data_IF_623735003371
#
_entry.id   IF_623735003371
#
_cell.length_a   1.000
_cell.length_b   1.000
_cell.length_c   1.000
_cell.angle_alpha   90.00
_cell.angle_beta   90.00
_cell.angle_gamma   90.00
#
_symmetry.space_group_name_H-M   'P 1'
#
loop_
_entity.id
_entity.type
_entity.pdbx_description
1 polymer ?
#
# COMPACT_ATOMS: atom_id res chain seq x y z
N UNK A 1 9.28 6.55 -2.99
CA UNK A 1 10.10 5.97 -3.51
C UNK A 1 9.31 5.00 -4.85
N UNK A 2 10.39 5.09 -5.87
CA UNK A 2 10.13 4.47 -7.03
C UNK A 2 10.78 3.28 -7.52
N UNK A 3 10.77 1.95 -8.20
CA UNK A 3 11.45 0.92 -8.55
C UNK A 3 10.77 0.61 -9.82
N UNK A 4 12.27 0.84 -11.07
CA UNK A 4 11.83 -0.21 -11.93
C UNK A 4 12.27 -1.47 -11.92
N UNK A 5 11.31 -2.64 -12.26
CA UNK A 5 11.84 -3.93 -12.89
C UNK A 5 11.61 -4.49 -14.04
N UNK A 6 10.64 -3.39 -14.89
CA UNK A 6 10.94 -4.26 -16.83
C UNK A 6 12.04 -2.95 -17.46
N UNK A 7 13.65 -3.78 -17.55
CA UNK A 7 14.48 -3.17 -18.05
C UNK A 7 14.41 -3.50 -19.60
N UNK A 8 14.30 -2.47 -20.39
CA UNK A 8 14.06 -3.22 -21.63
C UNK A 8 15.53 -1.80 -22.88
N UNK A 9 16.13 -2.44 -22.83
CA UNK A 9 17.19 -1.24 -23.65
C UNK A 9 16.58 -0.99 -25.13
N UNK A 10 15.99 -1.54 -25.45
CA UNK A 10 14.90 -1.43 -26.78
C UNK A 10 13.79 -0.44 -26.80
N UNK A 11 13.55 0.20 -25.68
CA UNK A 11 12.15 0.71 -25.12
C UNK A 11 12.67 1.32 -24.34
N UNK A 12 13.97 2.32 -24.34
CA UNK A 12 14.33 3.42 -23.42
C UNK A 12 13.44 4.83 -23.66
N UNK A 13 12.84 4.48 -25.40
CA UNK A 13 12.06 5.99 -25.87
C UNK A 13 11.16 6.26 -25.34
N UNK A 14 10.28 4.81 -24.43
CA UNK A 14 8.81 4.95 -24.25
C UNK A 14 9.25 4.60 -22.79
N UNK A 15 10.40 4.15 -21.78
CA UNK A 15 10.37 4.40 -20.36
C UNK A 15 10.84 6.37 -20.23
N UNK A 16 11.22 7.30 -21.03
CA UNK A 16 11.52 8.43 -20.71
C UNK A 16 10.27 9.02 -21.22
N UNK A 17 9.53 8.80 -22.58
CA UNK A 17 7.90 9.18 -22.06
C UNK A 17 7.06 9.02 -20.86
N UNK A 18 7.40 7.99 -20.56
CA UNK A 18 6.51 7.00 -19.42
C UNK A 18 6.91 7.93 -17.99
N UNK A 19 8.08 8.30 -17.99
CA UNK A 19 8.80 8.78 -16.95
C UNK A 19 8.79 10.64 -16.84
N UNK A 20 8.87 11.39 -17.52
CA UNK A 20 8.23 12.24 -17.25
C UNK A 20 7.10 13.00 -17.59
N UNK A 21 5.77 12.18 -17.95
CA UNK A 21 4.57 11.79 -17.44
C UNK A 21 4.08 12.27 -15.88
N UNK A 22 5.03 10.81 -15.12
CA UNK A 22 4.97 10.71 -13.87
C UNK A 22 5.85 11.67 -12.81
N UNK A 23 6.74 11.94 -13.59
CA UNK A 23 7.94 12.62 -12.57
C UNK A 23 7.78 14.19 -12.61
N UNK A 24 8.13 14.42 -14.46
CA UNK A 24 7.89 16.16 -14.26
C UNK A 24 6.75 16.32 -14.36
N UNK A 25 5.35 16.01 -14.63
CA UNK A 25 4.25 16.39 -15.08
C UNK A 25 3.45 16.35 -13.67
N UNK A 26 2.91 15.07 -12.89
CA UNK A 26 2.27 14.57 -12.42
C UNK A 26 3.37 14.73 -11.20
N UNK A 27 5.02 14.87 -10.76
CA UNK A 27 5.51 15.05 -9.85
C UNK A 27 5.04 14.03 -8.48
N UNK A 28 4.77 12.90 -8.80
CA UNK A 28 4.01 11.32 -7.51
C UNK A 28 5.55 10.69 -6.93
N UNK A 29 6.46 11.85 -7.23
CA UNK A 29 7.97 11.63 -6.76
C UNK A 29 8.50 12.91 -6.43
N UNK A 30 9.41 13.34 -5.66
CA UNK A 30 10.04 14.18 -5.57
C UNK A 30 11.58 13.75 -5.55
N UNK A 31 12.51 15.05 -5.73
CA UNK A 31 14.03 15.23 -5.69
C UNK A 31 14.42 14.18 -4.65
N UNK A 32 13.83 14.28 -3.37
CA UNK A 32 14.43 13.10 -2.32
C UNK A 32 14.07 11.99 -2.32
N UNK A 33 13.08 11.73 -3.54
CA UNK A 33 12.77 10.21 -3.17
C UNK A 33 13.96 9.45 -4.21
N UNK A 34 13.83 8.04 -3.80
CA UNK A 34 14.75 7.25 -3.67
C UNK A 34 14.09 6.11 -5.12
N UNK A 35 14.78 6.73 -5.95
CA UNK A 35 15.12 5.83 -7.47
C UNK A 35 15.55 4.48 -7.92
N UNK A 36 15.05 3.38 -7.95
CA UNK A 36 15.56 2.29 -7.93
C UNK A 36 15.64 1.96 -9.54
N UNK A 37 16.70 2.65 -10.32
CA UNK A 37 16.25 2.65 -11.71
C UNK A 37 17.52 1.95 -13.10
N UNK A 38 18.23 0.74 -11.99
CA UNK A 38 19.44 0.44 -12.94
C UNK A 38 19.54 -1.55 -12.72
N UNK A 39 19.36 -1.52 -13.89
CA UNK A 39 19.47 -2.92 -14.50
C UNK A 39 20.55 -3.79 -14.14
N UNK A 40 21.38 -3.24 -13.67
CA UNK A 40 22.66 -4.28 -13.33
C UNK A 40 21.85 -4.63 -11.32
N UNK A 41 21.64 -3.69 -10.85
CA UNK A 41 21.06 -3.71 -9.14
C UNK A 41 19.80 -5.14 -9.77
N UNK A 42 19.52 -5.04 -10.72
CA UNK A 42 18.03 -5.88 -10.32
C UNK A 42 18.22 -7.48 -11.34
N UNK A 43 19.07 -7.71 -12.33
CA UNK A 43 19.32 -8.78 -13.26
C UNK A 43 19.42 -9.69 -12.70
N UNK A 44 20.36 -9.84 -11.65
CA UNK A 44 20.48 -11.02 -10.38
C UNK A 44 20.33 -11.01 -9.42
N UNK A 45 19.13 -9.94 -8.87
CA UNK A 45 18.89 -9.68 -7.71
C UNK A 45 17.91 -10.38 -7.56
N UNK A 46 17.86 -11.77 -6.53
CA UNK A 46 17.13 -12.42 -5.82
C UNK A 46 16.19 -11.25 -5.09
N UNK A 47 14.67 -10.97 -5.27
CA UNK A 47 14.34 -9.47 -4.75
C UNK A 47 13.21 -10.02 -3.64
N UNK A 48 12.81 -11.48 -4.06
CA UNK A 48 12.09 -12.44 -2.71
C UNK A 48 13.14 -12.71 -1.25
N UNK A 49 14.30 -12.94 -1.79
CA UNK A 49 15.53 -13.13 -0.73
C UNK A 49 15.74 -11.77 0.13
N UNK A 50 16.06 -10.46 -0.68
CA UNK A 50 16.39 -9.49 -0.56
C UNK A 50 14.87 -8.81 0.60
N UNK A 51 13.51 -9.25 0.18
CA UNK A 51 12.96 -8.65 1.32
C UNK A 51 12.68 -9.53 2.54
N UNK A 52 12.86 -11.26 1.87
CA UNK A 52 12.84 -11.98 3.07
C UNK A 52 14.38 -11.19 3.91
N UNK A 53 15.40 -10.93 3.97
CA UNK A 53 16.05 -10.59 4.48
C UNK A 53 16.44 -8.94 5.23
N UNK A 54 15.75 -8.83 4.52
CA UNK A 54 15.39 -6.67 5.45
C UNK A 54 13.70 -6.73 5.43
N UNK A 55 13.33 -7.17 5.93
CA UNK A 55 11.78 -6.80 5.98
C UNK A 55 11.27 -5.96 6.64
N UNK A 56 12.59 -5.43 7.68
CA UNK A 56 12.44 -3.90 8.31
C UNK A 56 13.20 -3.09 7.83
N UNK A 57 13.68 -2.62 6.41
CA UNK A 57 14.89 -2.17 6.14
C UNK A 57 14.34 -1.39 4.81
N UNK A 58 13.72 -1.19 4.32
CA UNK A 58 12.93 -1.40 3.26
C UNK A 58 12.26 0.40 2.93
N UNK A 59 12.44 0.96 4.21
CA UNK A 59 11.75 2.52 4.19
C UNK A 59 11.36 2.94 5.80
N UNK A 60 12.57 3.25 6.33
CA UNK A 60 12.16 4.20 7.71
C UNK A 60 11.92 3.34 9.10
N UNK A 61 12.83 2.55 9.91
CA UNK A 61 12.65 1.97 10.90
C UNK A 61 11.37 2.63 11.52
N UNK A 62 10.21 1.87 11.83
CA UNK A 62 8.92 1.97 12.55
C UNK A 62 9.28 2.27 13.62
N UNK A 63 9.25 3.00 14.43
CA UNK A 63 9.67 2.86 15.97
C UNK A 63 8.66 1.76 16.70
N UNK A 64 9.27 1.35 17.77
CA UNK A 64 8.20 0.42 18.25
C UNK A 64 7.04 1.07 19.06
N UNK A 65 6.84 2.64 18.82
CA UNK A 65 6.33 3.78 19.57
C UNK A 65 4.97 3.56 18.08
N UNK A 66 5.39 3.65 17.06
CA UNK A 66 4.62 3.83 15.78
C UNK A 66 3.61 2.78 15.70
N UNK A 67 4.20 1.10 16.25
CA UNK A 67 3.58 0.35 16.21
C UNK A 67 2.56 0.10 17.00
N UNK A 68 2.75 0.51 18.79
CA UNK A 68 2.48 0.90 19.65
C UNK A 68 0.87 2.23 19.51
N UNK A 69 1.44 3.03 18.53
CA UNK A 69 0.02 4.13 18.01
C UNK A 69 -1.06 3.33 17.33
N UNK A 70 -0.94 2.51 15.67
CA UNK A 70 -1.38 1.93 15.55
C UNK A 70 -2.52 0.86 16.28
N UNK A 71 -1.58 0.13 17.05
CA UNK A 71 -2.82 -0.66 18.24
C UNK A 71 -3.60 -0.10 18.93
N UNK A 72 -3.03 1.12 19.60
CA UNK A 72 -3.53 1.92 20.66
C UNK A 72 -4.07 2.74 19.44
N UNK A 73 -4.54 3.22 18.11
CA UNK A 73 -5.67 3.69 17.76
C UNK A 73 -6.64 2.63 17.38
N UNK A 74 -6.24 1.55 17.19
CA UNK A 74 -7.23 0.47 17.06
C UNK A 74 -7.90 0.11 18.01
N UNK A 75 -7.36 0.38 19.30
CA UNK A 75 -7.98 0.02 20.36
C UNK A 75 -8.91 0.88 20.42
N UNK A 76 -8.61 2.47 20.48
CA UNK A 76 -9.52 3.36 20.40
C UNK A 76 -10.61 3.43 19.83
N UNK A 77 -10.50 3.11 18.53
CA UNK A 77 -11.03 2.93 17.65
C UNK A 77 -13.07 2.25 17.95
N UNK A 78 -12.11 1.08 18.55
CA UNK A 78 -13.01 0.09 19.17
C UNK A 78 -13.94 0.27 20.35
N UNK A 79 -12.84 1.28 21.14
CA UNK A 79 -13.38 1.61 23.13
C UNK A 79 -14.25 2.79 22.49
N UNK A 80 -14.05 4.24 21.25
CA UNK A 80 -15.01 4.94 21.40
C UNK A 80 -15.99 5.01 20.58
N UNK A 81 -16.06 4.00 19.66
CA UNK A 81 -17.10 3.60 19.11
C UNK A 81 -18.18 2.83 19.15
N UNK A 82 -18.26 1.95 19.70
CA UNK A 82 -18.92 1.30 20.31
C UNK A 82 -18.77 0.45 22.09
N UNK A 83 -19.75 0.89 22.51
CA UNK A 83 -20.49 0.24 24.20
C UNK A 83 -20.29 -1.45 23.80
N UNK A 84 -19.38 -2.24 25.04
CA UNK A 84 -19.44 -3.30 25.04
C UNK A 84 -20.34 -4.12 24.46
N UNK A 85 -21.33 -4.04 24.71
CA UNK A 85 -22.91 -4.57 23.82
C UNK A 85 -22.48 -4.75 22.32
N UNK A 86 -22.66 -3.16 21.72
CA UNK A 86 -22.79 -3.11 20.44
C UNK A 86 -21.48 -3.67 19.70
N UNK A 87 -20.51 -3.96 20.59
CA UNK A 87 -19.20 -4.08 20.26
C UNK A 87 -19.34 -5.95 19.98
N UNK A 88 -19.67 -6.80 20.55
CA UNK A 88 -20.07 -7.71 20.37
C UNK A 88 -20.86 -8.40 19.46
N UNK A 89 -22.01 -7.65 19.72
CA UNK A 89 -23.11 -7.89 18.56
C UNK A 89 -22.67 -7.41 17.08
N UNK A 90 -21.84 -5.83 16.63
CA UNK A 90 -21.10 -5.87 15.19
C UNK A 90 -20.13 -7.15 14.86
N UNK A 91 -19.43 -7.48 15.93
CA UNK A 91 -18.18 -9.30 15.78
C UNK A 91 -19.37 -9.78 15.25
N UNK A 92 -20.09 -10.63 16.02
CA UNK A 92 -21.00 -11.51 15.26
C UNK A 92 -21.62 -11.13 13.80
N UNK A 93 -22.07 -10.11 13.65
CA UNK A 93 -22.20 -9.72 12.85
C UNK A 93 -21.20 -9.81 11.24
N UNK A 94 -20.00 -9.50 11.71
CA UNK A 94 -18.87 -9.39 10.65
C UNK A 94 -18.87 -11.25 10.68
N UNK A 95 -18.50 -12.43 11.44
CA UNK A 95 -17.99 -13.34 11.42
C UNK A 95 -19.34 -13.97 10.35
N UNK A 96 -20.76 -13.43 10.89
CA UNK A 96 -21.29 -14.19 9.72
C UNK A 96 -21.39 -13.45 8.18
N UNK A 97 -21.05 -12.53 8.34
CA UNK A 97 -20.50 -12.04 7.19
C UNK A 97 -19.32 -12.99 6.46
N UNK A 98 -18.27 -12.89 6.80
CA UNK A 98 -16.99 -13.72 6.81
C UNK A 98 -17.68 -15.33 6.52
N UNK A 99 -18.36 -15.91 6.97
CA UNK A 99 -18.75 -16.97 6.63
C UNK A 99 -19.78 -17.04 5.68
N UNK A 100 -20.14 -15.95 5.26
CA UNK A 100 -20.86 -15.88 3.64
C UNK A 100 -19.89 -15.74 2.66
N UNK A 101 -19.09 -15.58 2.79
CA UNK A 101 -17.99 -15.18 1.43
C UNK A 101 -17.62 -13.59 1.92
N UNK A 102 -18.46 -12.88 1.89
CA UNK A 102 -18.17 -11.61 2.26
C UNK A 102 -16.93 -10.84 3.29
N UNK A 103 -16.36 -11.64 3.23
CA UNK A 103 -14.97 -11.09 3.99
C UNK A 103 -13.83 -9.77 3.61
N UNK A 104 -13.77 -9.91 2.45
CA UNK A 104 -13.11 -8.34 2.03
C UNK A 104 -14.08 -7.11 2.39
N UNK A 105 -15.49 -7.24 2.54
CA UNK A 105 -16.34 -6.38 2.79
C UNK A 105 -16.47 -5.94 3.77
N UNK A 106 -16.04 -6.66 4.83
CA UNK A 106 -15.78 -6.82 6.29
C UNK A 106 -14.53 -5.87 6.47
N UNK A 107 -13.38 -6.39 5.59
CA UNK A 107 -11.98 -6.31 5.77
C UNK A 107 -11.90 -4.46 5.36
N UNK A 108 -12.61 -4.06 4.43
CA UNK A 108 -12.63 -2.96 3.87
C UNK A 108 -13.30 -1.73 4.62
N UNK A 109 -14.09 -1.86 6.07
CA UNK A 109 -14.50 -1.44 6.46
C UNK A 109 -13.38 -0.75 7.54
N UNK A 110 -12.25 -1.29 7.83
CA UNK A 110 -11.01 -1.34 8.85
C UNK A 110 -10.33 -0.08 8.02
N UNK A 111 -10.46 0.76 6.98
CA UNK A 111 -9.57 1.34 6.25
C UNK A 111 -8.75 2.48 7.01
N UNK A 112 -9.33 2.98 8.47
CA UNK A 112 -8.41 3.80 8.99
C UNK A 112 -7.58 2.74 9.78
N UNK A 113 -7.50 1.78 10.46
CA UNK A 113 -6.46 0.89 10.81
C UNK A 113 -5.58 0.68 9.86
N UNK A 114 -6.03 -0.37 8.41
CA UNK A 114 -4.48 -0.17 7.36
C UNK A 114 -3.59 1.11 7.01
N UNK A 115 -4.57 2.72 7.19
CA UNK A 115 -4.17 3.51 6.85
C UNK A 115 -3.04 3.60 8.01
N UNK A 116 -3.21 3.50 9.21
CA UNK A 116 -2.66 3.51 10.31
C UNK A 116 -1.24 2.68 10.24
N UNK A 117 -1.19 1.57 9.89
CA UNK A 117 -0.76 0.10 9.67
C UNK A 117 0.49 0.51 8.51
N UNK A 118 0.82 1.73 7.36
CA UNK A 118 1.33 1.67 6.48
C UNK A 118 2.21 2.91 6.84
N UNK A 119 3.45 2.42 6.50
CA UNK A 119 4.56 2.64 7.04
C UNK A 119 5.56 3.30 6.03
N UNK A 120 5.35 2.68 5.07
CA UNK A 120 6.40 3.22 3.27
C UNK A 120 5.34 3.06 2.21
N UNK A 121 5.54 3.68 1.26
CA UNK A 121 5.11 3.31 -0.41
C UNK A 121 6.08 3.34 -1.67
N UNK A 122 5.87 2.51 -1.98
CA UNK A 122 6.68 2.63 -3.37
C UNK A 122 5.65 2.51 -4.97
N UNK A 123 5.92 3.04 -5.88
CA UNK A 123 5.42 3.49 -7.61
C UNK A 123 6.44 2.28 -7.97
N UNK A 124 5.86 1.10 -8.41
CA UNK A 124 6.48 -0.05 -9.31
C UNK A 124 6.26 0.63 -11.10
N UNK A 125 7.60 0.28 -11.25
CA UNK A 125 7.44 0.56 -12.87
C UNK A 125 7.36 -0.77 -13.18
N UNK A 126 6.53 -1.60 -13.98
CA UNK A 126 6.50 -3.00 -14.77
C UNK A 126 6.32 -3.05 -16.33
N UNK A 127 6.46 -4.25 -16.25
CA UNK A 127 5.98 -4.79 -18.08
C UNK A 127 4.77 -3.84 -18.62
N UNK A 128 3.56 -4.06 -17.45
CA UNK A 128 2.14 -3.91 -17.77
C UNK A 128 2.26 -1.75 -17.84
N UNK A 129 3.07 -1.65 -16.86
CA UNK A 129 2.92 -0.08 -16.61
C UNK A 129 3.69 0.58 -18.02
N UNK A 130 4.68 0.04 -18.57
CA UNK A 130 4.83 0.75 -20.26
C UNK A 130 4.30 0.01 -21.53
N UNK A 131 3.59 -1.28 -21.31
CA UNK A 131 3.06 -2.09 -22.45
C UNK A 131 1.25 -1.94 -22.45
N UNK A 132 1.11 -1.86 -21.47
CA UNK A 132 -0.54 -1.60 -21.21
C UNK A 132 -1.15 -0.42 -22.58
N UNK A 133 -2.39 -0.81 -22.84
CA UNK A 133 -2.73 -0.12 -23.94
C UNK A 133 -3.62 1.35 -23.04
N UNK A 134 -3.05 2.43 -23.73
CA UNK A 134 -3.13 3.56 -23.00
C UNK A 134 -2.34 4.30 -21.37
N UNK A 135 -0.94 3.56 -21.54
CA UNK A 135 -0.48 3.66 -20.58
C UNK A 135 -0.58 2.95 -18.94
N UNK A 136 -0.48 1.84 -19.22
CA UNK A 136 -1.00 0.61 -18.22
C UNK A 136 -1.12 0.55 -16.88
N UNK A 137 -0.22 1.88 -16.73
CA UNK A 137 -0.26 2.91 -15.10
C UNK A 137 0.74 2.26 -14.46
N UNK A 138 1.64 3.11 -13.37
CA UNK A 138 2.76 2.15 -12.46
C UNK A 138 1.95 1.30 -10.90
N UNK A 139 2.03 0.61 -10.52
CA UNK A 139 1.70 -0.14 -9.28
C UNK A 139 2.07 1.14 -8.63
N UNK A 140 0.72 1.41 -7.74
CA UNK A 140 1.19 1.97 -6.39
C UNK A 140 1.18 0.67 -5.64
N UNK A 141 2.03 0.70 -4.22
CA UNK A 141 2.32 -0.38 -3.59
C UNK A 141 2.55 0.54 -1.90
N UNK A 142 1.34 -0.23 -1.00
CA UNK A 142 1.61 0.16 0.50
C UNK A 142 1.77 -1.02 1.22
N UNK A 143 3.07 -0.68 2.11
CA UNK A 143 3.63 -1.57 3.05
C UNK A 143 3.62 -1.59 4.54
N UNK A 144 3.26 -2.59 5.18
CA UNK A 144 3.35 -2.39 6.92
C UNK A 144 4.90 -2.26 7.01
N UNK A 145 4.71 -2.35 8.63
CA UNK A 145 6.71 -2.11 9.16
C UNK A 145 6.80 -4.28 9.39
N UNK A 146 5.91 -4.86 8.97
CA UNK A 146 6.32 -5.91 8.42
C UNK A 146 6.88 -6.71 6.96
N UNK A 147 6.68 -5.57 6.05
CA UNK A 147 6.59 -5.67 4.57
C UNK A 147 5.50 -6.24 4.30
N UNK A 148 4.32 -6.47 5.09
CA UNK A 148 3.04 -6.97 4.60
C UNK A 148 2.58 -6.14 3.12
N UNK A 149 1.96 -6.11 2.17
CA UNK A 149 1.18 -5.39 1.52
C UNK A 149 0.25 -5.15 2.39
N UNK A 150 -0.51 -4.04 2.80
CA UNK A 150 -1.49 -3.40 3.04
C UNK A 150 -2.73 -3.28 2.11
N UNK A 151 -2.32 -2.66 0.70
CA UNK A 151 -3.12 -3.05 -0.28
C UNK A 151 -1.60 -1.94 -1.59
N UNK A 152 -2.89 -2.51 -2.56
CA UNK A 152 -1.69 -1.57 -3.90
C UNK A 152 -3.02 -1.66 -5.19
N UNK A 153 -2.57 -1.06 -6.15
CA UNK A 153 -3.30 0.35 -6.96
C UNK A 153 -2.42 0.43 -8.61
N UNK A 154 -3.07 0.15 -9.48
CA UNK A 154 -2.69 0.83 -10.77
C UNK A 154 -3.55 2.22 -10.81
N UNK A 155 -2.16 2.98 -11.02
CA UNK A 155 -2.50 4.12 -11.20
C UNK A 155 -2.28 4.95 -12.25
N UNK A 156 -2.88 5.46 -13.02
CA UNK A 156 -2.19 6.11 -14.26
C UNK A 156 -1.70 7.92 -13.80
N UNK A 157 -0.82 8.73 -14.26
CA UNK A 157 -0.17 9.64 -14.25
C UNK A 157 -0.87 10.86 -13.85
N UNK A 158 -2.70 11.06 -14.68
CA UNK A 158 -3.79 12.06 -14.31
C UNK A 158 -4.73 11.40 -13.20
N UNK A 159 -4.27 10.31 -12.39
CA UNK A 159 -4.71 9.84 -10.99
C UNK A 159 -4.57 10.22 -9.88
N UNK A 160 -2.94 10.68 -9.61
CA UNK A 160 -2.32 11.09 -8.84
C UNK A 160 -1.76 12.13 -8.94
N UNK A 161 -1.53 13.12 -8.08
CA UNK A 161 -1.13 14.63 -7.74
C UNK A 161 0.31 13.85 -6.80
N UNK A 162 0.76 15.09 -6.26
CA UNK A 162 2.20 15.26 -5.70
C UNK A 162 1.88 14.33 -4.61
N UNK A 163 2.12 12.95 -4.42
CA UNK A 163 2.28 12.01 -3.46
C UNK A 163 3.29 11.46 -2.28
N UNK A 164 4.41 12.41 -2.62
CA UNK A 164 5.52 12.73 -1.87
C UNK A 164 5.36 13.72 -0.91
N UNK A 165 4.57 14.80 -1.16
CA UNK A 165 4.08 15.96 -0.31
C UNK A 165 2.93 15.62 0.40
N UNK A 166 1.81 14.75 -0.01
CA UNK A 166 0.66 14.13 0.65
C UNK A 166 1.30 13.17 1.65
N UNK A 167 2.10 12.36 1.67
CA UNK A 167 2.52 11.36 2.37
C UNK A 167 3.43 12.01 3.46
N UNK A 168 3.91 13.33 3.37
CA UNK A 168 4.88 13.50 4.58
C UNK A 168 3.41 14.57 4.93
N UNK A 169 2.45 15.22 4.54
CA UNK A 169 1.88 15.61 5.20
C UNK A 169 0.78 14.77 5.83
N UNK A 170 0.79 13.34 5.42
CA UNK A 170 -0.23 12.50 5.80
C UNK A 170 -1.57 13.09 5.01
N UNK A 171 -1.83 13.73 4.50
CA UNK A 171 -3.44 13.59 3.97
C UNK A 171 -3.51 12.23 2.77
N UNK A 172 -3.01 11.64 2.64
CA UNK A 172 -2.89 10.69 1.53
C UNK A 172 -4.06 9.35 1.75
N UNK A 173 -3.90 9.16 3.24
CA UNK A 173 -4.33 8.45 4.37
C UNK A 173 -6.55 8.09 4.08
N UNK A 174 -7.04 9.32 3.95
CA UNK A 174 -8.46 9.53 3.10
C UNK A 174 -8.74 9.01 2.00
N UNK A 175 -7.85 9.65 1.22
CA UNK A 175 -8.83 9.64 -0.36
C UNK A 175 -8.46 8.05 -0.61
N UNK A 176 -7.62 7.66 -0.76
CA UNK A 176 -7.15 5.58 -1.03
C UNK A 176 -7.53 4.66 -0.06
N UNK A 177 -7.91 4.89 0.99
CA UNK A 177 -8.30 3.86 2.29
C UNK A 177 -9.67 3.50 2.75
N UNK A 178 -10.27 4.86 2.60
CA UNK A 178 -11.67 5.21 2.66
C UNK A 178 -12.77 5.07 1.21
N UNK A 179 -12.05 4.92 0.23
CA UNK A 179 -12.39 4.24 -1.00
C UNK A 179 -13.01 2.99 -1.20
N UNK A 180 -14.43 2.88 -1.19
CA UNK A 180 -14.36 1.09 -1.16
C UNK A 180 -13.83 0.25 -2.38
N UNK A 181 -13.67 1.33 -3.43
CA UNK A 181 -13.17 0.13 -4.89
C UNK A 181 -11.76 1.16 -4.97
N UNK A 182 -10.96 1.32 -3.52
CA UNK A 182 -9.63 1.67 -3.31
C UNK A 182 -8.62 0.40 -3.29
N UNK A 183 -8.62 0.11 -4.70
CA UNK A 183 -7.09 -0.89 -4.41
C UNK A 183 -7.46 -2.22 -3.93
N UNK A 184 -6.63 -3.20 -4.43
CA UNK A 184 -6.61 -4.80 -3.61
C UNK A 184 -5.88 -4.43 -2.31
N UNK A 185 -6.39 -5.02 -1.44
CA UNK A 185 -5.75 -5.52 -0.20
C UNK A 185 -4.97 -6.87 0.14
N UNK A 186 -4.09 -6.37 0.56
CA UNK A 186 -2.96 -7.76 1.07
C UNK A 186 -3.85 -8.65 1.78
N UNK A 187 -3.17 -9.89 1.78
CA UNK A 187 -3.17 -11.25 2.29
C UNK A 187 -3.58 -11.10 3.55
N UNK A 188 -2.45 -10.29 4.50
CA UNK A 188 -2.31 -9.93 5.93
C UNK A 188 -3.56 -9.51 6.30
N UNK A 189 -3.85 -8.84 5.25
CA UNK A 189 -5.22 -7.45 5.75
C UNK A 189 -6.71 -8.16 5.49
N UNK A 190 -7.04 -9.51 4.98
CA UNK A 190 -8.07 -10.32 4.56
C UNK A 190 -8.54 -11.35 5.71
N UNK A 191 -9.19 -11.69 5.62
CA UNK A 191 -10.03 -12.55 7.04
C UNK A 191 -9.21 -13.93 6.89
N UNK A 192 -8.49 -14.56 7.97
CA UNK A 192 -7.26 -15.12 8.36
C UNK A 192 -5.24 -14.98 8.16
N UNK A 193 -5.76 -13.36 7.88
CA UNK A 193 -4.44 -13.25 7.37
C UNK A 193 -4.13 -12.30 8.94
N UNK A 194 -2.60 -12.32 9.08
CA UNK A 194 -1.90 -11.84 10.71
C UNK A 194 -2.60 -10.76 11.02
N UNK A 195 -3.34 -9.81 9.79
CA UNK A 195 -3.75 -8.61 10.38
C UNK A 195 -5.01 -8.00 10.21
N UNK A 196 -5.85 -9.64 9.19
CA UNK A 196 -7.24 -9.19 9.23
C UNK A 196 -8.09 -9.59 9.74
N UNK A 197 -9.57 -9.04 9.58
CA UNK A 197 -10.61 -9.81 10.70
C UNK A 197 -11.19 -10.73 10.46
N UNK A 198 -11.55 -11.40 11.80
CA UNK A 198 -12.17 -11.02 12.92
C UNK A 198 -10.88 -10.30 13.98
N UNK A 199 -10.82 -9.24 14.48
CA UNK A 199 -9.69 -9.32 14.73
C UNK A 199 -9.92 -9.55 16.70
N UNK A 200 -9.05 -10.13 17.19
CA UNK A 200 -9.18 -10.75 19.13
C UNK A 200 -8.93 -9.06 19.37
N UNK A 201 -9.83 -8.09 19.72
CA UNK A 201 -9.04 -7.49 20.61
C UNK A 201 -9.72 -7.40 22.32
#
# INVERSE_FOLDING_TARGET
MWVRICYDAENEEARAAFWDKYVERAQVISADSLVFDDKELFEDADIARVLELFPERVTNPSTPEQLAFAERELRRFFQEWFDEEERESTFEAERELIAQGRGEEVARGYWSYQADCVVTHFFIEDAQAQTGAGGGGVLHVFLDDCGNLVRKKRVKWDEVDNFDGAWFEGHWREGWASNPNGGELGAAYLPGGARGPPYNL
#
